data_IF_907451733653
#
_entry.id   IF_907451733653
#
_cell.length_a   1.000
_cell.length_b   1.000
_cell.length_c   1.000
_cell.angle_alpha   90.00
_cell.angle_beta   90.00
_cell.angle_gamma   90.00
#
_symmetry.space_group_name_H-M   'P 1'
#
loop_
_entity.id
_entity.type
_entity.pdbx_description
1 polymer ?
#
# COMPACT_ATOMS: atom_id res chain seq x y z
N UNK A 1 11.44 22.17 22.52
CA UNK A 1 10.39 20.80 21.47
C UNK A 1 9.19 22.04 21.51
N UNK A 2 9.23 22.49 20.24
CA UNK A 2 8.22 23.27 20.05
C UNK A 2 6.25 22.70 19.12
N UNK A 3 5.60 22.61 20.09
CA UNK A 3 4.41 21.73 20.38
C UNK A 3 4.01 23.17 18.75
N UNK A 4 4.39 22.64 17.09
CA UNK A 4 3.22 23.25 15.93
C UNK A 4 2.07 23.53 16.37
N UNK A 5 0.97 23.77 16.84
CA UNK A 5 -0.46 23.71 16.28
C UNK A 5 -0.45 23.80 14.71
N UNK A 6 -0.89 22.53 14.18
CA UNK A 6 -1.25 22.59 12.92
C UNK A 6 -3.04 23.40 12.44
N UNK A 7 -3.30 24.06 12.12
CA UNK A 7 -4.54 24.88 11.78
C UNK A 7 -4.71 24.40 10.61
N UNK A 8 -5.73 23.93 9.87
CA UNK A 8 -6.61 23.22 8.75
C UNK A 8 -6.23 23.98 7.30
N UNK A 9 -5.01 25.04 7.72
CA UNK A 9 -4.97 25.57 5.94
C UNK A 9 -3.38 25.60 5.43
N UNK A 10 -3.19 24.64 6.17
CA UNK A 10 -1.49 24.51 5.39
C UNK A 10 -0.16 25.13 5.94
N UNK A 11 -0.89 26.36 7.15
CA UNK A 11 0.66 26.79 7.39
C UNK A 11 1.16 26.55 8.59
N UNK A 12 2.28 26.85 8.74
CA UNK A 12 3.14 26.25 9.77
C UNK A 12 4.07 27.68 10.37
N UNK A 13 3.63 28.19 11.43
CA UNK A 13 4.11 29.57 11.81
C UNK A 13 5.42 28.56 12.32
N UNK A 14 6.85 28.85 11.96
CA UNK A 14 8.29 28.70 12.55
C UNK A 14 8.38 29.65 13.03
N UNK A 15 9.27 30.10 14.44
CA UNK A 15 9.98 30.85 15.14
C UNK A 15 11.02 30.98 14.19
N UNK A 16 11.65 31.85 13.84
CA UNK A 16 13.12 32.16 13.35
C UNK A 16 13.84 33.06 14.51
N UNK A 17 14.85 33.14 15.48
CA UNK A 17 15.84 33.98 15.98
C UNK A 17 16.79 34.73 14.71
N UNK A 18 16.80 36.04 15.06
CA UNK A 18 17.90 36.51 14.41
C UNK A 18 18.69 36.49 15.53
N UNK A 19 19.78 36.12 14.82
CA UNK A 19 21.14 35.72 15.33
C UNK A 19 22.17 37.22 16.26
N UNK A 20 21.95 38.21 15.55
CA UNK A 20 22.65 39.65 15.79
C UNK A 20 21.86 40.30 16.65
N UNK A 21 20.14 40.06 16.54
CA UNK A 21 19.28 41.53 17.39
C UNK A 21 18.87 40.34 18.60
N UNK A 22 18.74 39.19 18.25
CA UNK A 22 18.41 38.51 19.30
C UNK A 22 16.25 38.36 19.16
N UNK A 23 15.92 39.17 18.23
CA UNK A 23 14.20 39.15 18.21
C UNK A 23 13.78 37.75 16.91
N UNK A 24 12.62 37.82 17.65
CA UNK A 24 11.97 36.01 17.25
C UNK A 24 10.75 36.74 16.24
N UNK A 25 11.04 36.24 15.08
CA UNK A 25 10.06 36.67 13.86
C UNK A 25 9.48 35.24 13.77
N UNK A 26 7.87 35.17 13.65
CA UNK A 26 7.33 34.30 13.34
C UNK A 26 6.87 34.57 11.93
N UNK A 27 7.77 33.76 11.42
CA UNK A 27 7.36 33.12 9.58
C UNK A 27 6.09 32.03 9.03
N UNK A 28 5.39 32.81 8.52
CA UNK A 28 4.46 31.72 7.88
C UNK A 28 4.99 30.71 6.73
N UNK A 29 4.80 29.51 6.96
CA UNK A 29 5.42 29.08 5.96
C UNK A 29 4.29 27.97 5.48
N UNK A 30 4.12 28.11 4.21
CA UNK A 30 2.99 27.95 3.11
C UNK A 30 3.12 26.88 3.08
N UNK A 31 2.71 25.56 3.52
CA UNK A 31 3.11 24.59 2.69
C UNK A 31 1.92 24.01 1.52
N UNK A 32 2.50 23.90 0.27
CA UNK A 32 1.18 23.53 -0.23
C UNK A 32 0.86 22.38 0.03
N UNK A 33 -0.34 21.94 0.34
CA UNK A 33 -0.51 20.42 -0.10
C UNK A 33 -0.36 19.95 -1.40
N UNK A 34 0.41 18.96 -1.17
CA UNK A 34 1.51 18.41 -2.68
C UNK A 34 0.28 17.58 -2.64
N UNK A 35 -0.76 16.78 -2.74
CA UNK A 35 -1.87 15.76 -2.92
C UNK A 35 -3.04 16.24 -2.77
N UNK A 36 -3.78 16.28 -3.56
CA UNK A 36 -5.17 16.86 -3.76
C UNK A 36 -6.17 15.78 -4.17
N UNK A 37 -5.94 13.97 -4.67
CA UNK A 37 -6.44 13.19 -5.64
C UNK A 37 -6.79 12.12 -4.51
N UNK A 38 -7.18 11.62 -3.83
CA UNK A 38 -7.29 10.08 -3.49
C UNK A 38 -5.84 9.15 -2.60
N UNK A 39 -5.91 8.19 -2.89
CA UNK A 39 -4.76 7.21 -2.38
C UNK A 39 -3.90 7.54 -2.80
N UNK A 40 -2.42 7.18 -2.93
CA UNK A 40 -1.13 6.93 -3.79
C UNK A 40 -0.72 5.59 -2.68
N UNK A 41 0.20 5.62 -3.52
CA UNK A 41 1.31 4.27 -2.99
C UNK A 41 2.30 4.30 -3.99
N UNK A 42 3.38 4.01 -3.40
CA UNK A 42 4.99 4.16 -4.01
C UNK A 42 5.19 2.62 -4.73
N UNK A 43 5.18 2.85 -6.29
CA UNK A 43 5.49 1.78 -7.02
C UNK A 43 7.24 1.63 -7.09
N UNK A 44 8.03 0.44 -7.22
CA UNK A 44 9.12 0.00 -7.75
C UNK A 44 8.81 0.06 -9.27
N UNK A 45 10.21 0.03 -9.73
CA UNK A 45 10.41 -0.09 -11.26
C UNK A 45 10.63 -1.77 -11.38
N UNK A 46 11.37 -2.03 -10.59
CA UNK A 46 11.69 -3.33 -10.87
C UNK A 46 10.54 -4.42 -10.72
N UNK A 47 9.53 -3.85 -9.51
CA UNK A 47 8.48 -5.22 -9.95
C UNK A 47 7.55 -4.68 -11.06
N UNK A 48 7.76 -3.30 -11.35
CA UNK A 48 6.76 -3.05 -12.49
C UNK A 48 7.62 -4.03 -13.69
N UNK A 49 8.72 -3.88 -14.05
CA UNK A 49 9.49 -4.59 -15.02
C UNK A 49 9.14 -5.91 -14.69
N UNK A 50 9.15 -6.73 -13.61
CA UNK A 50 8.59 -7.95 -13.10
C UNK A 50 7.77 -8.48 -14.05
N UNK A 51 6.56 -7.51 -13.21
CA UNK A 51 5.17 -7.66 -13.43
C UNK A 51 5.04 -7.97 -15.54
N UNK A 52 5.27 -6.84 -16.02
CA UNK A 52 5.31 -7.28 -17.18
C UNK A 52 6.11 -7.80 -17.88
N UNK A 53 6.62 -9.13 -17.11
CA UNK A 53 7.29 -10.36 -18.13
C UNK A 53 6.72 -11.31 -17.46
N UNK A 54 5.76 -11.43 -16.66
CA UNK A 54 4.88 -12.27 -16.20
C UNK A 54 3.28 -12.28 -17.43
N UNK A 55 3.71 -11.61 -18.47
CA UNK A 55 2.32 -11.65 -19.31
C UNK A 55 0.86 -11.93 -18.51
N UNK A 56 0.97 -10.84 -17.78
CA UNK A 56 -0.84 -11.26 -17.30
C UNK A 56 -1.82 -10.36 -18.29
N UNK A 57 -2.68 -10.98 -18.18
CA UNK A 57 -3.91 -11.05 -20.10
C UNK A 57 -4.76 -10.38 -19.59
N UNK A 58 -5.18 -9.44 -20.31
CA UNK A 58 -6.82 -9.55 -19.83
C UNK A 58 -7.28 -8.41 -18.74
N UNK A 59 -8.51 -9.78 -18.50
CA UNK A 59 -8.83 -9.74 -17.05
C UNK A 59 -8.25 -9.49 -15.76
N UNK A 60 -7.02 -10.71 -15.98
CA UNK A 60 -5.91 -10.59 -14.98
C UNK A 60 -5.10 -9.20 -14.43
N UNK A 61 -4.65 -8.64 -15.50
CA UNK A 61 -4.17 -7.53 -15.53
C UNK A 61 -5.15 -6.73 -14.87
N UNK A 62 -6.36 -6.32 -15.02
CA UNK A 62 -7.47 -5.78 -15.17
C UNK A 62 -7.89 -5.84 -13.19
N UNK A 63 -8.04 -6.99 -12.71
CA UNK A 63 -7.99 -7.08 -11.51
C UNK A 63 -6.91 -6.47 -10.71
N UNK A 64 -5.32 -7.38 -11.37
CA UNK A 64 -4.19 -6.48 -10.36
C UNK A 64 -4.42 -5.51 -10.15
N UNK A 65 -4.74 -4.58 -11.36
CA UNK A 65 -4.50 -3.13 -11.65
C UNK A 65 -5.84 -2.56 -10.49
N UNK A 66 -7.12 -2.97 -10.12
CA UNK A 66 -8.04 -2.82 -9.50
C UNK A 66 -7.15 -2.77 -7.53
N UNK A 67 -6.77 -4.45 -7.92
CA UNK A 67 -6.17 -4.63 -6.35
C UNK A 67 -5.05 -3.69 -5.64
N UNK A 68 -4.37 -3.29 -6.57
CA UNK A 68 -3.17 -2.04 -6.13
C UNK A 68 -4.12 -0.61 -6.02
N UNK A 69 -4.87 -0.28 -6.51
CA UNK A 69 -6.01 1.20 -6.43
C UNK A 69 -6.89 0.80 -4.93
N UNK A 70 -6.66 -0.75 -4.14
CA UNK A 70 -7.31 -0.68 -3.16
C UNK A 70 -6.43 -1.21 -2.01
N UNK A 71 -5.28 -0.87 -2.13
CA UNK A 71 -4.26 -0.84 -1.19
C UNK A 71 -4.35 -0.20 0.14
N UNK A 72 -4.11 -0.58 1.07
CA UNK A 72 -4.71 0.02 2.57
C UNK A 72 -2.75 0.24 3.08
N UNK A 73 -2.53 1.07 4.16
CA UNK A 73 -1.17 1.15 4.61
C UNK A 73 -0.35 -0.16 5.30
N UNK A 74 0.59 -0.40 4.81
CA UNK A 74 1.44 -1.66 4.56
C UNK A 74 0.90 -2.47 4.40
N UNK A 75 0.44 -2.03 2.99
CA UNK A 75 0.12 -3.35 1.64
C UNK A 75 -0.65 -4.10 2.17
N UNK A 76 -1.77 -4.04 3.08
CA UNK A 76 -2.85 -4.91 2.90
C UNK A 76 -4.13 -4.57 2.17
N UNK A 77 -4.41 -5.75 1.82
CA UNK A 77 -5.68 -5.51 0.76
C UNK A 77 -6.92 -6.40 1.61
N UNK A 78 -7.64 -5.65 1.76
CA UNK A 78 -9.28 -6.43 2.17
C UNK A 78 -10.12 -6.02 1.33
N UNK A 79 -10.41 -7.08 0.41
CA UNK A 79 -11.55 -6.69 -0.32
C UNK A 79 -11.82 -8.55 -0.28
N UNK A 80 -13.21 -8.64 -1.02
CA UNK A 80 -13.81 -9.36 -1.38
C UNK A 80 -13.91 -9.45 -2.72
N UNK A 81 -13.69 -11.04 -3.35
CA UNK A 81 -13.96 -11.41 -4.82
C UNK A 81 -15.05 -11.30 -5.30
N UNK A 82 -16.12 -11.22 -4.30
CA UNK A 82 -17.81 -10.63 -4.95
C UNK A 82 -17.71 -9.19 -5.44
N UNK A 83 -17.00 -8.01 -4.40
CA UNK A 83 -17.19 -6.90 -4.94
C UNK A 83 -16.12 -6.41 -5.89
N UNK A 84 -15.39 -7.14 -6.10
CA UNK A 84 -14.39 -7.20 -7.49
C UNK A 84 -15.08 -7.50 -8.61
N UNK A 85 -16.09 -8.66 -8.42
CA UNK A 85 -16.74 -9.07 -9.42
C UNK A 85 -17.58 -8.10 -9.98
N UNK A 86 -18.40 -7.21 -9.10
CA UNK A 86 -19.38 -6.45 -9.18
C UNK A 86 -18.63 -4.69 -9.78
N UNK A 87 -17.73 -4.87 -9.18
CA UNK A 87 -16.71 -3.47 -9.90
C UNK A 87 -16.46 -3.30 -11.28
N UNK A 88 -16.01 -4.77 -11.62
CA UNK A 88 -15.45 -4.67 -12.36
C UNK A 88 -15.99 -5.84 -14.06
N UNK A 89 -17.05 -6.36 -13.54
CA UNK A 89 -18.13 -7.21 -14.16
C UNK A 89 -17.68 -8.30 -14.92
N UNK A 90 -16.48 -8.71 -13.66
CA UNK A 90 -16.02 -9.98 -14.12
C UNK A 90 -16.48 -11.34 -13.28
N UNK A 91 -16.59 -12.83 -14.08
CA UNK A 91 -16.64 -13.44 -13.03
C UNK A 91 -15.97 -13.99 -12.51
N UNK A 92 -16.18 -14.20 -10.97
CA UNK A 92 -15.62 -14.89 -9.92
C UNK A 92 -14.47 -16.06 -10.11
N UNK A 93 -14.81 -17.04 -10.64
CA UNK A 93 -13.37 -18.22 -11.08
C UNK A 93 -12.52 -17.32 -11.75
N UNK A 94 -12.49 -16.70 -12.68
CA UNK A 94 -11.44 -15.73 -13.27
C UNK A 94 -10.62 -15.08 -12.24
N UNK A 95 -11.39 -14.41 -11.16
CA UNK A 95 -10.83 -13.57 -10.13
C UNK A 95 -9.75 -14.82 -9.00
N UNK A 96 -10.66 -15.40 -9.08
CA UNK A 96 -10.13 -16.45 -8.36
C UNK A 96 -8.55 -17.17 -8.45
N UNK A 97 -9.09 -17.25 -9.89
CA UNK A 97 -7.59 -17.75 -10.52
C UNK A 97 -6.58 -16.96 -10.61
N UNK A 98 -7.16 -15.50 -11.02
CA UNK A 98 -5.66 -14.31 -10.62
C UNK A 98 -5.19 -14.51 -9.18
N UNK A 99 -5.94 -14.21 -8.58
CA UNK A 99 -5.47 -13.94 -6.99
C UNK A 99 -4.33 -15.82 -6.91
N UNK A 100 -4.82 -17.04 -7.29
CA UNK A 100 -4.20 -17.70 -7.32
C UNK A 100 -2.87 -17.51 -7.49
N UNK A 101 -3.17 -17.29 -8.99
CA UNK A 101 -1.63 -16.82 -9.58
C UNK A 101 -0.22 -16.02 -9.10
N UNK A 102 -1.50 -14.91 -8.33
CA UNK A 102 -0.57 -13.39 -7.62
C UNK A 102 -0.27 -14.14 -6.54
N UNK A 103 -0.71 -14.91 -5.63
CA UNK A 103 0.28 -15.76 -4.71
C UNK A 103 1.40 -16.70 -4.93
N UNK A 104 1.13 -17.61 -6.12
CA UNK A 104 2.18 -18.43 -6.20
C UNK A 104 3.34 -17.55 -7.72
N UNK A 105 3.20 -16.37 -7.78
CA UNK A 105 4.12 -15.61 -8.34
C UNK A 105 4.84 -14.60 -7.11
N UNK A 106 4.54 -14.78 -6.08
CA UNK A 106 4.81 -14.16 -5.12
C UNK A 106 4.55 -12.55 -4.95
N UNK A 107 3.63 -11.88 -5.71
CA UNK A 107 3.10 -10.90 -5.85
C UNK A 107 1.96 -10.47 -4.65
N UNK A 108 1.08 -11.32 -3.98
CA UNK A 108 0.53 -11.21 -3.15
C UNK A 108 0.55 -12.28 -2.16
N UNK A 109 0.80 -11.89 -0.81
CA UNK A 109 1.16 -12.81 0.27
C UNK A 109 -0.64 -13.35 1.06
N UNK A 110 -0.87 -14.49 1.11
CA UNK A 110 -2.05 -14.66 1.79
C UNK A 110 -2.51 -14.36 3.23
N UNK A 111 -2.90 -13.92 3.88
CA UNK A 111 -2.88 -13.31 4.72
C UNK A 111 -3.68 -14.09 5.93
N UNK A 112 -4.35 -13.50 7.08
CA UNK A 112 -5.16 -14.24 7.90
C UNK A 112 -6.61 -14.04 7.06
N UNK A 113 -7.78 -15.12 7.83
CA UNK A 113 -9.22 -14.78 7.25
C UNK A 113 -9.88 -13.27 7.95
N UNK A 114 -10.16 -12.94 7.63
CA UNK A 114 -11.03 -11.70 8.67
C UNK A 114 -12.69 -11.86 8.14
N UNK A 115 -13.55 -12.23 9.32
CA UNK A 115 -14.91 -12.69 8.81
C UNK A 115 -14.87 -14.12 7.90
N UNK A 116 -15.79 -13.72 6.69
CA UNK A 116 -15.69 -14.55 5.58
C UNK A 116 -14.27 -14.57 4.56
N UNK A 117 -13.73 -13.47 4.59
CA UNK A 117 -13.06 -12.51 3.22
C UNK A 117 -11.47 -13.27 4.01
N UNK A 118 -10.61 -13.86 3.16
CA UNK A 118 -9.38 -13.77 2.98
C UNK A 118 -8.49 -12.60 2.32
N UNK A 119 -8.09 -11.89 3.48
CA UNK A 119 -6.89 -10.74 3.79
C UNK A 119 -5.65 -11.02 2.97
N UNK A 120 -5.15 -9.81 1.90
CA UNK A 120 -4.15 -10.11 1.07
C UNK A 120 -3.03 -9.27 1.53
N UNK A 121 -1.85 -9.69 0.91
CA UNK A 121 -0.84 -8.73 1.33
C UNK A 121 0.33 -8.52 0.20
N UNK A 122 0.87 -7.22 0.40
CA UNK A 122 1.64 -7.16 -1.22
C UNK A 122 2.62 -7.00 -1.21
N UNK A 123 3.44 -7.23 -1.86
CA UNK A 123 4.95 -7.52 -1.80
C UNK A 123 5.81 -6.53 -1.72
N UNK A 124 6.63 -6.21 -0.94
CA UNK A 124 7.08 -4.55 -0.55
C UNK A 124 8.36 -4.43 -1.82
N UNK A 125 8.18 -5.26 -2.89
CA UNK A 125 8.97 -5.06 -3.74
C UNK A 125 8.56 -4.51 -5.11
N UNK A 126 7.44 -4.88 -5.31
CA UNK A 126 6.19 -4.39 -5.90
C UNK A 126 5.68 -2.54 -5.69
N UNK A 127 5.46 -2.73 -4.17
CA UNK A 127 5.31 -1.24 -3.82
C UNK A 127 4.98 -1.21 -2.37
N UNK A 128 5.11 0.23 -1.62
CA UNK A 128 4.53 0.55 -0.60
C UNK A 128 3.56 1.20 -0.44
N UNK A 129 2.75 1.19 0.34
CA UNK A 129 1.36 1.91 0.30
C UNK A 129 1.62 2.73 2.07
N UNK A 130 2.87 3.16 2.27
CA UNK A 130 2.89 4.55 3.40
C UNK A 130 4.64 4.78 3.05
N UNK A 131 5.20 4.63 4.42
CA UNK A 131 6.29 5.50 3.88
C UNK A 131 7.53 4.52 3.60
N UNK A 132 8.53 4.59 2.77
CA UNK A 132 9.39 4.10 2.67
C UNK A 132 10.29 2.88 3.25
N UNK A 133 10.59 3.46 4.56
CA UNK A 133 11.44 2.75 5.61
C UNK A 133 10.58 1.54 5.94
N UNK A 134 9.28 1.62 5.94
CA UNK A 134 8.34 0.49 6.23
C UNK A 134 8.94 -0.73 5.39
N UNK A 135 9.56 -0.82 4.54
CA UNK A 135 9.59 -1.92 3.50
C UNK A 135 10.18 -2.86 4.46
N UNK A 136 11.45 -2.72 4.85
CA UNK A 136 11.90 -3.96 5.54
C UNK A 136 10.85 -4.68 6.46
N UNK A 137 10.36 -3.70 7.09
CA UNK A 137 9.42 -4.37 8.65
C UNK A 137 7.84 -5.25 7.61
N UNK A 138 7.65 -4.86 6.38
CA UNK A 138 6.74 -5.49 5.44
C UNK A 138 7.06 -6.56 5.12
N UNK A 139 8.53 -6.67 5.06
CA UNK A 139 8.98 -8.35 4.50
C UNK A 139 9.42 -8.73 5.54
N UNK A 140 9.44 -8.62 6.89
CA UNK A 140 9.71 -9.38 7.78
C UNK A 140 8.53 -10.12 8.49
N UNK A 141 6.85 -9.22 8.13
CA UNK A 141 5.80 -10.21 8.83
C UNK A 141 5.58 -10.45 7.72
N UNK A 142 6.03 -10.46 6.62
CA UNK A 142 5.27 -11.58 5.19
C UNK A 142 5.94 -12.40 5.15
N UNK A 143 7.50 -13.17 5.59
CA UNK A 143 7.89 -13.74 6.39
C UNK A 143 7.28 -14.91 7.50
N UNK A 144 6.65 -14.25 8.16
CA UNK A 144 5.91 -14.63 9.48
C UNK A 144 4.82 -15.13 9.23
N UNK A 145 4.24 -14.69 7.96
CA UNK A 145 2.89 -15.37 7.23
C UNK A 145 2.96 -16.67 6.64
N UNK A 146 4.66 -16.84 5.82
CA UNK A 146 4.37 -17.84 5.09
C UNK A 146 4.71 -18.76 5.96
N UNK A 147 5.19 -18.56 7.11
CA UNK A 147 5.35 -20.03 8.08
C UNK A 147 4.52 -20.60 8.83
N UNK A 148 3.41 -19.64 8.91
CA UNK A 148 2.22 -20.09 9.57
C UNK A 148 1.12 -20.81 8.52
N UNK A 149 0.88 -20.26 7.45
CA UNK A 149 0.21 -20.89 6.24
C UNK A 149 0.95 -22.85 5.94
N UNK A 150 2.31 -22.31 6.14
CA UNK A 150 3.02 -23.85 5.95
C UNK A 150 2.64 -24.99 7.35
N UNK A 151 3.22 -24.05 8.46
CA UNK A 151 2.96 -24.94 9.73
C UNK A 151 0.90 -25.62 9.53
N UNK A 152 0.22 -25.44 8.90
CA UNK A 152 -1.35 -25.71 8.89
C UNK A 152 -1.16 -26.67 7.73
N UNK A 153 -0.17 -26.75 6.75
CA UNK A 153 -0.43 -27.82 6.21
C UNK A 153 0.55 -29.36 6.67
N UNK A 154 1.49 -29.55 7.62
CA UNK A 154 1.44 -30.83 8.42
C UNK A 154 0.95 -31.25 9.12
N UNK A 155 -0.43 -31.65 9.20
CA UNK A 155 -1.10 -32.49 9.98
C UNK A 155 -2.68 -32.78 9.08
#
# INVERSE_FOLDING_TARGET
>A
MTIGHKPDNGVILKEMVDRDTGEIFHVPIFTRSTYRGGGFFMAMQEGFIHLAKLGLKGQEMQVLMYVLGKLDFENWIRISQSEISQDLGIARPHISSAFKKFVEQGILHKGPKVGTSWTYRLDPSFGVKGRAKNQKKIRDEINHLTLIDGGMKNE
#
